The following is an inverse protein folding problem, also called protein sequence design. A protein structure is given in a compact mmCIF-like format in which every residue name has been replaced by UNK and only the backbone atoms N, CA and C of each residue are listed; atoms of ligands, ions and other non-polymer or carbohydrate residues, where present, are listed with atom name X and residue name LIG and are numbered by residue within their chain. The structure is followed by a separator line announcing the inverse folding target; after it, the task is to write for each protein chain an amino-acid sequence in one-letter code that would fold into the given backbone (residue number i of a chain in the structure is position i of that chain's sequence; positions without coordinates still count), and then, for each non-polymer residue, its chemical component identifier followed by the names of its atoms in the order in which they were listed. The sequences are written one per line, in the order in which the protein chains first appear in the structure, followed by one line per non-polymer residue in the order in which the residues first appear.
data_IF_155715605796
#
_entry.id   IF_155715605796
#
_cell.length_a   1.000
_cell.length_b   1.000
_cell.length_c   1.000
_cell.angle_alpha   90.00
_cell.angle_beta   90.00
_cell.angle_gamma   90.00
#
_symmetry.space_group_name_H-M   'P 1'
#
loop_
_entity.id
_entity.type
_entity.pdbx_description
1 polymer ?
#
# COMPACT_ATOMS: atom_id res chain seq x y z
N UNK A 1 25.18 -12.90 -12.81
CA UNK A 1 24.08 -12.04 -11.23
C UNK A 1 23.53 -10.58 -12.28
N UNK A 2 23.91 -10.20 -12.96
CA UNK A 2 22.56 -8.97 -13.44
C UNK A 2 21.42 -8.93 -13.55
N UNK A 3 20.72 -10.42 -13.87
CA UNK A 3 19.36 -10.86 -13.75
C UNK A 3 19.15 -10.61 -12.26
N UNK A 4 19.70 -10.91 -11.46
CA UNK A 4 18.89 -11.03 -9.80
C UNK A 4 18.90 -9.64 -9.31
N UNK A 5 19.94 -8.57 -9.59
CA UNK A 5 19.91 -6.95 -9.60
C UNK A 5 18.81 -6.87 -9.91
N UNK A 6 18.45 -7.00 -11.69
CA UNK A 6 16.92 -6.84 -11.95
C UNK A 6 16.34 -6.92 -11.12
N UNK A 7 16.00 -8.23 -11.09
CA UNK A 7 14.51 -8.33 -9.98
C UNK A 7 14.08 -7.95 -8.81
N UNK A 8 15.52 -7.67 -7.88
CA UNK A 8 15.49 -6.29 -7.09
C UNK A 8 14.89 -5.02 -6.99
N UNK A 9 15.21 -4.80 -8.44
CA UNK A 9 15.01 -3.12 -9.06
C UNK A 9 13.34 -3.30 -9.57
N UNK A 10 13.09 -4.36 -10.48
CA UNK A 10 11.69 -4.50 -10.77
C UNK A 10 10.87 -4.94 -9.82
N UNK A 11 11.38 -5.42 -8.25
CA UNK A 11 10.28 -5.45 -7.30
C UNK A 11 10.24 -4.13 -6.59
N UNK A 12 10.86 -3.25 -6.38
CA UNK A 12 10.92 -2.12 -5.88
C UNK A 12 10.11 -1.07 -6.96
N UNK A 13 9.87 -1.08 -7.90
CA UNK A 13 9.83 -0.83 -9.05
C UNK A 13 8.17 -0.70 -9.16
N UNK A 14 7.76 -2.29 -9.44
CA UNK A 14 6.41 -2.81 -9.06
C UNK A 14 5.79 -2.10 -8.05
N UNK A 15 6.05 -2.57 -6.62
CA UNK A 15 5.82 -1.78 -5.30
C UNK A 15 5.18 -0.32 -5.25
N UNK A 16 6.22 0.33 -6.05
CA UNK A 16 6.18 2.10 -6.32
C UNK A 16 5.16 2.21 -6.54
N UNK A 17 4.84 1.40 -8.50
CA UNK A 17 3.79 1.79 -9.31
C UNK A 17 2.54 1.78 -8.38
N UNK A 18 2.83 0.17 -8.02
CA UNK A 18 1.02 -0.14 -7.41
C UNK A 18 1.02 0.71 -5.64
N UNK A 19 2.00 1.24 -5.42
CA UNK A 19 1.59 2.47 -4.12
C UNK A 19 1.04 3.70 -5.39
N UNK A 20 1.46 4.14 -6.23
CA UNK A 20 0.63 5.50 -7.50
C UNK A 20 -0.42 5.13 -8.07
N UNK A 21 -0.45 3.93 -8.33
CA UNK A 21 -1.92 3.75 -9.26
C UNK A 21 -2.77 3.57 -7.39
N UNK A 22 -2.66 2.83 -6.36
CA UNK A 22 -3.76 2.82 -5.70
C UNK A 22 -4.22 4.13 -5.05
N UNK A 23 -3.09 5.23 -4.95
CA UNK A 23 -3.25 6.11 -4.42
C UNK A 23 -4.18 7.11 -4.92
N UNK A 24 -3.98 7.16 -6.64
CA UNK A 24 -4.37 7.74 -7.88
C UNK A 24 -6.08 7.52 -7.65
N UNK A 25 -5.92 5.67 -7.09
CA UNK A 25 -7.67 5.65 -7.49
C UNK A 25 -8.13 6.34 -5.76
N UNK A 26 -7.63 5.73 -4.99
CA UNK A 26 -8.34 6.19 -3.20
C UNK A 26 -8.21 8.09 -3.45
N UNK A 27 -8.29 8.39 -4.18
CA UNK A 27 -8.31 10.27 -4.41
C UNK A 27 -9.47 9.48 -5.75
N UNK A 28 -9.49 9.60 -6.43
CA UNK A 28 -10.96 9.42 -7.68
C UNK A 28 -12.21 8.99 -6.97
N UNK A 29 -11.99 7.66 -5.68
CA UNK A 29 -13.26 7.11 -4.71
C UNK A 29 -13.59 8.22 -3.96
N UNK A 30 -12.17 9.28 -3.46
CA UNK A 30 -12.87 9.76 -2.51
C UNK A 30 -14.19 10.58 -2.49
N UNK A 31 -13.64 11.05 -3.75
CA UNK A 31 -14.85 12.47 -4.75
C UNK A 31 -15.95 12.04 -5.34
N UNK A 32 -15.63 11.05 -6.36
CA UNK A 32 -16.55 10.16 -6.78
C UNK A 32 -17.80 10.23 -6.88
N UNK A 33 -18.39 10.37 -8.05
CA UNK A 33 -20.16 10.73 -7.86
C UNK A 33 -20.75 9.05 -7.70
N UNK A 34 -19.93 7.82 -7.86
CA UNK A 34 -20.50 6.45 -7.82
C UNK A 34 -20.64 5.94 -6.75
N UNK A 35 -21.51 4.73 -6.93
CA UNK A 35 -22.24 4.44 -5.35
C UNK A 35 -21.37 3.61 -4.38
N UNK A 36 -19.71 3.59 -4.95
CA UNK A 36 -18.74 2.98 -4.13
C UNK A 36 -17.79 4.01 -3.66
N UNK A 37 -18.23 5.33 -3.89
CA UNK A 37 -17.28 6.06 -3.35
C UNK A 37 -17.24 6.57 -2.01
N UNK A 38 -16.24 7.16 -1.64
CA UNK A 38 -16.20 7.16 -0.04
C UNK A 38 -17.41 8.52 0.28
N UNK A 39 -17.18 9.55 -0.05
CA UNK A 39 -18.68 10.40 0.01
C UNK A 39 -19.87 9.53 -0.33
N UNK A 40 -20.26 8.80 -1.37
CA UNK A 40 -21.72 7.99 -1.33
C UNK A 40 -21.72 7.11 0.23
N UNK A 41 -20.40 5.98 0.44
CA UNK A 41 -20.54 5.60 1.77
C UNK A 41 -21.07 6.39 2.65
N UNK A 42 -20.27 7.50 3.18
CA UNK A 42 -21.50 8.45 4.49
C UNK A 42 -22.33 9.32 4.12
N UNK A 43 -22.54 9.55 2.67
CA UNK A 43 -24.23 9.76 2.93
C UNK A 43 -25.23 9.13 2.52
N UNK A 44 -24.85 7.37 2.58
CA UNK A 44 -25.98 6.27 2.55
C UNK A 44 -26.44 6.40 2.98
N UNK A 45 -26.46 6.55 5.10
CA UNK A 45 -27.64 6.54 6.36
C UNK A 45 -28.69 7.99 5.28
N UNK A 46 -28.35 9.07 5.20
CA UNK A 46 -28.90 10.14 4.66
C UNK A 46 -29.88 9.55 3.46
N UNK A 47 -29.41 9.20 2.63
CA UNK A 47 -30.44 8.84 1.22
C UNK A 47 -31.38 7.49 1.81
N UNK A 48 -30.94 6.53 2.83
CA UNK A 48 -31.88 5.96 3.24
C UNK A 48 -32.99 6.48 4.11
N UNK A 49 -32.38 7.31 4.66
CA UNK A 49 -33.60 8.16 5.88
C UNK A 49 -34.75 8.77 4.91
N UNK A 50 -34.08 9.66 3.56
CA UNK A 50 -34.64 10.48 2.28
C UNK A 50 -35.92 9.03 1.26
N UNK A 51 -35.15 8.51 1.53
CA UNK A 51 -36.09 7.19 0.64
C UNK A 51 -37.21 6.79 1.41
N UNK A 52 -37.23 6.54 2.85
CA UNK A 52 -37.75 6.39 3.69
C UNK A 52 -39.12 7.21 4.40
N UNK A 53 -39.23 8.67 3.37
CA UNK A 53 -39.95 9.72 3.39
C UNK A 53 -40.95 9.52 2.49
N UNK A 54 -42.26 9.14 2.81
CA UNK A 54 -43.38 9.56 1.71
C UNK A 54 -44.55 10.42 2.48
N UNK A 55 -45.24 10.97 1.52
CA UNK A 55 -46.58 11.53 1.91
C UNK A 55 -47.02 12.99 1.67
N UNK A 56 -48.10 14.01 2.18
CA UNK A 56 -47.40 15.52 1.92
C UNK A 56 -46.53 15.56 2.83
N UNK A 57 -45.64 17.05 1.85
CA UNK A 57 -44.59 17.30 2.69
C UNK A 57 -43.37 16.59 2.76
N UNK A 58 -43.10 15.45 1.99
CA UNK A 58 -41.84 14.87 2.02
C UNK A 58 -40.51 15.29 1.57
N UNK A 59 -40.81 16.28 0.31
CA UNK A 59 -39.66 16.65 -0.80
C UNK A 59 -39.35 17.82 0.92
N UNK A 60 -39.89 18.23 1.67
CA UNK A 60 -39.16 19.32 2.25
C UNK A 60 -38.44 18.83 3.29
N UNK A 61 -39.02 17.67 3.83
CA UNK A 61 -38.49 16.84 5.02
C UNK A 61 -36.83 16.15 4.60
N UNK A 62 -37.09 15.90 2.83
CA UNK A 62 -36.11 15.33 2.38
C UNK A 62 -34.69 16.58 2.43
N UNK A 63 -35.01 17.64 1.77
CA UNK A 63 -34.34 18.53 2.18
C UNK A 63 -34.02 19.21 2.94
N UNK A 64 -34.38 18.79 4.09
CA UNK A 64 -34.08 19.17 5.68
C UNK A 64 -33.12 18.29 6.19
N UNK A 65 -33.27 17.04 6.25
CA UNK A 65 -32.88 15.92 6.42
C UNK A 65 -31.27 15.83 5.90
N UNK A 66 -31.55 16.22 4.53
CA UNK A 66 -30.40 16.36 3.96
C UNK A 66 -29.05 17.58 4.20
N UNK A 67 -30.06 19.16 4.09
CA UNK A 67 -29.05 20.04 4.48
C UNK A 67 -28.56 20.13 6.26
N UNK A 68 -29.05 19.48 7.17
CA UNK A 68 -28.96 19.26 8.73
C UNK A 68 -27.49 18.17 8.68
N UNK A 69 -27.44 17.26 7.66
CA UNK A 69 -26.28 16.53 7.78
C UNK A 69 -25.20 17.08 6.91
N UNK A 70 -25.41 17.90 5.80
CA UNK A 70 -24.00 18.39 5.31
C UNK A 70 -23.77 19.52 6.00
N UNK A 71 -24.44 20.37 7.11
CA UNK A 71 -24.21 21.63 7.97
C UNK A 71 -24.08 21.08 9.30
N UNK A 72 -24.27 20.00 9.99
CA UNK A 72 -24.44 19.45 11.43
C UNK A 72 -24.10 18.33 11.50
N UNK A 73 -23.55 17.33 10.50
CA UNK A 73 -22.91 16.34 11.17
C UNK A 73 -21.66 15.58 10.87
N UNK A 74 -20.73 15.32 11.37
CA UNK A 74 -19.13 15.28 11.57
C UNK A 74 -19.15 14.57 9.83
N UNK A 75 -19.76 14.61 8.95
CA UNK A 75 -19.50 14.37 7.52
C UNK A 75 -17.99 14.09 6.80
N UNK A 76 -17.44 15.16 6.95
CA UNK A 76 -16.48 15.28 6.73
C UNK A 76 -15.16 14.67 7.16
N UNK A 77 -15.67 14.63 8.66
CA UNK A 77 -14.31 14.03 9.36
C UNK A 77 -14.68 12.52 9.43
N UNK A 78 -15.88 11.94 8.92
CA UNK A 78 -15.87 10.42 9.20
C UNK A 78 -15.37 10.43 8.11
N UNK A 79 -15.43 11.06 6.60
CA UNK A 79 -14.79 10.74 5.22
C UNK A 79 -13.38 10.61 5.23
N UNK A 80 -12.79 11.95 5.97
CA UNK A 80 -11.80 11.96 6.41
C UNK A 80 -11.36 10.99 6.99
N UNK A 81 -11.49 10.11 8.10
CA UNK A 81 -10.91 8.83 9.08
C UNK A 81 -11.25 7.93 8.21
N UNK A 82 -12.47 7.34 7.43
CA UNK A 82 -12.45 6.63 6.32
C UNK A 82 -10.91 6.46 5.27
N UNK A 83 -10.92 8.12 4.66
CA UNK A 83 -10.11 7.87 3.70
C UNK A 83 -8.04 7.46 3.95
N UNK A 84 -8.25 8.26 5.53
CA UNK A 84 -6.69 7.91 6.11
C UNK A 84 -6.86 6.67 6.66
N UNK A 85 -7.60 5.45 6.75
CA UNK A 85 -7.79 4.59 7.03
C UNK A 85 -7.40 3.76 6.46
N UNK A 86 -8.08 3.64 5.01
CA UNK A 86 -8.06 3.17 3.80
C UNK A 86 -6.29 3.00 3.42
N UNK A 87 -5.52 4.50 3.42
CA UNK A 87 -4.87 4.92 3.02
C UNK A 87 -3.69 4.30 3.53
N UNK A 88 -3.66 4.29 5.35
CA UNK A 88 -3.05 3.76 6.03
C UNK A 88 -2.78 2.23 6.06
N UNK A 89 -3.56 1.51 5.97
CA UNK A 89 -3.65 0.01 5.29
C UNK A 89 -3.22 -0.31 4.29
N UNK A 90 -3.37 0.62 2.99
CA UNK A 90 -2.71 0.63 1.52
C UNK A 90 -1.40 0.44 1.85
N UNK A 91 -0.53 1.96 2.50
CA UNK A 91 1.08 1.88 2.74
C UNK A 91 1.32 0.83 2.55
N UNK A 92 0.74 0.27 4.46
CA UNK A 92 1.55 -0.66 5.60
C UNK A 92 1.13 -2.33 4.54
N UNK A 93 0.41 -2.58 3.60
CA UNK A 93 0.71 -3.64 2.94
C UNK A 93 1.09 -3.73 1.64
N UNK A 94 1.35 -2.40 0.82
CA UNK A 94 2.36 -2.58 0.25
C UNK A 94 3.69 -2.32 0.73
N UNK A 95 4.61 -1.96 1.42
CA UNK A 95 5.47 -1.81 2.36
C UNK A 95 6.24 -3.44 2.79
N UNK A 96 4.63 -3.98 3.42
CA UNK A 96 5.11 -5.10 3.90
C UNK A 96 5.19 -6.60 2.74
N UNK A 97 4.47 -6.23 1.75
CA UNK A 97 4.77 -7.14 -0.08
C UNK A 97 5.99 -6.99 -0.40
N UNK A 98 6.89 -5.48 -0.14
CA UNK A 98 8.04 -5.45 -0.53
C UNK A 98 8.98 -5.94 0.03
N UNK A 99 9.05 -5.98 1.60
CA UNK A 99 9.59 -6.41 2.06
C UNK A 99 9.60 -8.42 2.38
N UNK A 100 8.41 -8.40 2.09
CA UNK A 100 8.52 -10.41 1.77
C UNK A 100 9.33 -10.31 0.24
N UNK A 101 9.24 -9.69 -0.62
CA UNK A 101 9.96 -10.05 -1.94
C UNK A 101 11.07 -9.88 -1.86
N UNK A 102 11.72 -8.67 -1.10
CA UNK A 102 13.09 -8.35 -0.82
C UNK A 102 13.66 -9.51 -0.01
N UNK A 103 12.92 -10.05 1.02
CA UNK A 103 13.24 -11.57 1.48
C UNK A 103 13.41 -12.53 1.05
N UNK A 104 12.50 -12.75 -0.11
CA UNK A 104 12.21 -14.14 -1.31
C UNK A 104 13.87 -14.21 -1.83
N UNK A 105 13.68 -12.67 -2.35
CA UNK A 105 15.16 -12.48 -3.38
C UNK A 105 16.43 -12.84 -2.62
N UNK A 106 16.47 -12.55 -1.35
CA UNK A 106 18.04 -12.61 -0.34
C UNK A 106 17.61 -14.02 -0.16
N UNK A 107 16.81 -14.95 0.34
CA UNK A 107 16.77 -16.46 0.57
C UNK A 107 17.40 -16.96 -0.78
N UNK A 108 17.04 -16.89 -1.81
CA UNK A 108 17.20 -17.29 -2.72
C UNK A 108 18.98 -17.13 -3.80
N UNK A 109 19.05 -16.08 -2.91
CA UNK A 109 20.64 -15.97 -3.17
C UNK A 109 21.16 -16.03 -2.10
N UNK A 110 21.24 -16.05 -1.22
CA UNK A 110 21.80 -17.51 -0.11
C UNK A 110 22.00 -18.68 -0.34
N UNK A 111 20.69 -19.31 -0.43
CA UNK A 111 20.81 -20.88 -0.88
C UNK A 111 21.37 -21.06 -2.21
N UNK A 112 21.50 -20.60 -3.38
CA UNK A 112 22.36 -20.56 -4.58
C UNK A 112 23.71 -20.26 -4.42
N UNK A 113 24.21 -19.24 -3.38
CA UNK A 113 25.31 -19.24 -2.98
C UNK A 113 25.88 -20.46 -2.16
N UNK A 114 25.06 -20.99 -1.53
CA UNK A 114 25.57 -22.14 -0.46
C UNK A 114 25.62 -23.66 -1.37
N UNK A 115 24.69 -23.66 -2.47
CA UNK A 115 24.71 -24.51 -3.37
C UNK A 115 25.95 -24.60 -3.76
N UNK A 116 26.09 -23.19 -4.44
CA UNK A 116 27.63 -23.19 -4.91
C UNK A 116 29.07 -23.83 -4.27
N UNK A 117 29.32 -23.84 -2.75
CA UNK A 117 30.41 -24.12 -2.32
C UNK A 117 30.26 -25.85 -2.24
N UNK A 118 29.07 -26.55 -2.68
CA UNK A 118 28.87 -28.28 -2.39
C UNK A 118 28.93 -28.84 -3.28
N UNK A 119 29.10 -28.82 -4.43
CA UNK A 119 29.58 -29.55 -5.31
C UNK A 119 30.74 -29.46 -5.96
N UNK A 120 31.35 -31.12 -5.71
CA UNK A 120 33.10 -31.31 -5.98
C UNK A 120 32.78 -31.26 -7.46
N UNK A 121 33.63 -30.32 -8.20
CA UNK A 121 34.23 -30.24 -9.36
C UNK A 121 33.68 -29.41 -9.85
N UNK A 122 32.54 -27.92 -10.05
CA UNK A 122 32.60 -27.03 -10.47
C UNK A 122 32.42 -26.09 -10.45
N UNK A 123 33.39 -25.36 -10.02
CA UNK A 123 33.46 -23.89 -9.70
C UNK A 123 32.05 -22.56 -9.88
N UNK A 124 31.06 -22.75 -9.34
CA UNK A 124 29.91 -21.31 -9.89
C UNK A 124 30.50 -20.13 -9.88
N UNK A 125 29.90 -19.56 -10.78
CA UNK A 125 30.00 -17.90 -10.56
C UNK A 125 30.06 -17.11 -9.40
N UNK A 126 29.65 -17.87 -8.46
CA UNK A 126 29.74 -17.33 -6.88
C UNK A 126 30.97 -17.28 -6.37
N UNK A 127 31.31 -18.73 -6.64
CA UNK A 127 32.41 -19.23 -6.06
C UNK A 127 33.63 -18.76 -6.97
N UNK A 128 33.38 -18.04 -7.65
CA UNK A 128 34.68 -17.21 -8.87
C UNK A 128 35.17 -16.28 -8.17
N UNK A 129 34.37 -15.42 -7.67
CA UNK A 129 34.50 -13.98 -6.66
C UNK A 129 33.47 -13.63 -5.76
N UNK A 130 34.24 -14.17 -4.36
CA UNK A 130 33.27 -13.86 -3.13
C UNK A 130 33.63 -12.65 -2.40
N UNK A 131 34.38 -11.60 -3.15
CA UNK A 131 33.95 -10.23 -2.56
C UNK A 131 32.71 -9.79 -3.72
N UNK A 132 32.89 -9.98 -4.88
CA UNK A 132 31.13 -9.51 -5.41
C UNK A 132 29.91 -9.91 -4.33
N UNK A 133 30.34 -11.57 -3.87
CA UNK A 133 29.21 -12.04 -3.33
C UNK A 133 28.41 -11.54 -2.04
N UNK A 134 29.88 -10.83 -1.22
CA UNK A 134 29.87 -9.98 0.53
C UNK A 134 29.01 -8.72 -0.05
N UNK A 135 29.83 -8.00 -1.30
CA UNK A 135 29.24 -6.60 -1.88
C UNK A 135 28.23 -6.52 -1.70
N UNK A 136 27.66 -7.34 -2.92
CA UNK A 136 25.58 -7.72 -3.04
C UNK A 136 25.17 -7.83 -1.53
N UNK A 137 25.52 -8.95 -0.74
CA UNK A 137 25.17 -9.04 0.95
C UNK A 137 25.19 -7.63 1.35
N UNK A 138 25.75 -6.84 1.73
CA UNK A 138 26.46 -5.30 1.91
C UNK A 138 25.07 -4.68 1.16
N UNK A 139 24.96 -4.62 -0.06
CA UNK A 139 24.09 -3.17 -0.78
C UNK A 139 22.09 -4.14 -0.18
N UNK A 140 21.97 -5.20 -0.44
CA UNK A 140 20.95 -5.90 0.35
C UNK A 140 20.59 -5.40 1.82
N UNK A 141 21.54 -5.81 2.32
CA UNK A 141 21.62 -5.34 3.79
C UNK A 141 21.07 -3.39 3.95
N UNK A 142 21.87 -2.78 3.34
CA UNK A 142 21.52 -0.95 3.05
C UNK A 142 20.65 -1.01 2.84
N UNK A 143 20.22 -1.90 1.54
CA UNK A 143 18.35 -1.34 1.55
C UNK A 143 17.45 -1.78 2.06
N UNK A 144 17.79 -3.27 3.30
CA UNK A 144 16.89 -3.46 3.86
C UNK A 144 16.64 -2.95 4.94
N UNK A 145 17.85 -2.06 5.38
CA UNK A 145 17.78 -1.33 6.66
C UNK A 145 17.15 0.19 6.12
N UNK A 146 17.40 1.09 4.76
CA UNK A 146 16.19 1.67 4.35
C UNK A 146 14.99 1.25 4.48
N UNK A 147 14.49 0.16 4.37
CA UNK A 147 13.22 -0.24 3.72
C UNK A 147 12.57 0.21 5.39
N UNK A 148 12.99 -0.57 6.62
CA UNK A 148 13.19 -0.54 8.09
C UNK A 148 12.73 1.04 8.45
N UNK A 149 13.81 1.80 8.12
CA UNK A 149 13.75 3.04 8.05
C UNK A 149 12.42 4.11 8.06
N UNK A 150 12.33 3.56 6.04
CA UNK A 150 11.34 4.12 6.01
C UNK A 150 9.81 3.79 6.40
N UNK A 151 9.63 2.52 6.65
CA UNK A 151 8.45 1.67 7.62
C UNK A 151 8.30 2.36 9.07
N UNK A 152 9.45 2.81 9.66
CA UNK A 152 9.48 3.58 10.96
C UNK A 152 9.22 5.43 10.53
N UNK A 153 9.29 6.03 9.74
CA UNK A 153 9.04 7.07 9.75
C UNK A 153 7.38 6.75 9.28
N UNK A 154 7.19 5.84 8.55
CA UNK A 154 5.80 5.89 8.82
C UNK A 154 5.01 5.48 9.68
N UNK A 155 5.37 4.72 10.70
CA UNK A 155 4.89 4.69 12.46
C UNK A 155 5.34 5.81 13.20
N UNK A 156 6.05 6.55 12.55
CA UNK A 156 6.05 7.87 13.71
C UNK A 156 5.41 8.98 12.83
N UNK A 157 4.64 8.97 12.02
CA UNK A 157 3.61 9.95 11.32
C UNK A 157 2.63 9.92 11.91
N UNK A 158 2.69 8.23 12.21
CA UNK A 158 1.03 7.94 13.15
C UNK A 158 0.31 8.39 14.39
N UNK A 159 1.53 9.76 15.03
CA UNK A 159 1.68 10.31 15.82
C UNK A 159 0.39 11.46 15.80
#
# INVERSE_FOLDING_TARGET
METRQRCIVDAIHSSLDDLVYTTEKIKSDAIGGHASSYIAGVMRPVYNTCREQYGTGSDARRKQTMNRHLTSSPLFLELANRLTGDYRELIESTFNQLDQKLREELSNITRDLRASVTVEGEISEAGQDPRHAEELKQRVGVIQDALVHAQRIVREVRQ
#
